data_IF_530010375289
#
_entry.id   IF_530010375289
#
_cell.length_a   1.000
_cell.length_b   1.000
_cell.length_c   1.000
_cell.angle_alpha   90.00
_cell.angle_beta   90.00
_cell.angle_gamma   90.00
#
_symmetry.space_group_name_H-M   'P 1'
#
loop_
_entity.id
_entity.type
_entity.pdbx_description
1 polymer ?
#
# COMPACT_ATOMS: atom_id res chain seq x y z
N UNK A 1 2.31 5.32 18.28
CA UNK A 1 3.97 6.46 18.11
C UNK A 1 3.82 7.86 18.00
N UNK A 2 3.66 8.34 19.36
CA UNK A 2 3.92 9.76 19.19
C UNK A 2 5.11 10.90 18.20
N UNK A 3 4.97 11.48 17.27
CA UNK A 3 6.31 12.00 17.06
C UNK A 3 5.71 13.61 17.31
N UNK A 4 7.09 14.07 18.09
CA UNK A 4 6.61 15.58 18.45
C UNK A 4 7.01 16.84 17.68
N UNK A 5 7.24 16.69 16.56
CA UNK A 5 7.40 17.59 15.34
C UNK A 5 7.16 16.71 14.03
N UNK A 6 6.87 17.59 12.94
CA UNK A 6 6.88 16.66 11.14
C UNK A 6 8.02 16.68 10.90
N UNK A 7 8.87 15.59 11.06
CA UNK A 7 10.46 15.55 10.88
C UNK A 7 10.00 13.85 9.97
N UNK A 8 10.59 13.82 8.72
CA UNK A 8 10.71 12.79 7.75
C UNK A 8 11.50 12.02 8.03
N UNK A 9 12.65 12.19 8.22
CA UNK A 9 13.94 11.68 8.64
C UNK A 9 13.44 10.51 9.90
N UNK A 10 13.41 11.45 10.76
CA UNK A 10 13.11 10.55 12.20
C UNK A 10 11.91 9.53 12.02
N UNK A 11 10.71 10.12 11.39
CA UNK A 11 9.52 9.17 10.94
C UNK A 11 9.89 7.81 9.73
N UNK A 12 10.64 7.93 9.06
CA UNK A 12 11.60 7.47 8.19
C UNK A 12 12.23 6.55 8.69
N UNK A 13 12.71 6.61 9.86
CA UNK A 13 13.95 5.73 10.71
C UNK A 13 12.87 4.36 11.81
N UNK A 14 12.02 5.59 12.03
CA UNK A 14 11.20 4.85 12.74
C UNK A 14 10.31 3.78 12.06
N UNK A 15 9.63 3.88 10.71
CA UNK A 15 9.57 2.81 9.86
C UNK A 15 10.31 2.24 9.37
N UNK A 16 11.24 2.37 8.94
CA UNK A 16 12.06 0.87 8.55
C UNK A 16 12.40 0.38 9.42
N UNK A 17 12.50 0.67 11.12
CA UNK A 17 12.42 0.18 11.94
C UNK A 17 10.96 -0.91 12.43
N UNK A 18 9.79 -0.29 12.13
CA UNK A 18 8.92 -1.29 12.87
C UNK A 18 8.39 -2.04 11.87
N UNK A 19 9.02 -1.72 10.09
CA UNK A 19 8.70 -2.08 9.29
C UNK A 19 9.07 -3.26 8.25
N UNK A 20 10.50 -3.43 8.83
CA UNK A 20 11.58 -4.32 8.37
C UNK A 20 12.76 -4.59 9.35
N UNK A 21 13.19 -4.13 10.26
CA UNK A 21 14.30 -4.76 11.04
C UNK A 21 13.71 -5.37 12.21
N UNK A 22 12.35 -5.22 12.79
CA UNK A 22 11.71 -5.90 14.12
C UNK A 22 11.72 -7.78 13.96
N UNK A 23 12.14 -7.76 12.35
CA UNK A 23 11.82 -9.57 12.34
C UNK A 23 10.68 -10.03 11.53
N UNK A 24 9.45 -9.64 12.39
CA UNK A 24 7.90 -9.73 12.33
C UNK A 24 7.26 -8.52 11.59
N UNK A 25 7.49 -7.47 11.43
CA UNK A 25 6.87 -6.40 10.54
C UNK A 25 6.21 -5.65 12.05
N UNK A 26 5.99 -5.11 12.76
CA UNK A 26 4.97 -4.33 13.85
C UNK A 26 4.15 -3.50 13.28
N UNK A 27 3.16 -3.75 13.44
CA UNK A 27 2.04 -2.72 12.83
C UNK A 27 2.13 -1.46 13.30
N UNK A 28 2.51 -0.36 12.81
CA UNK A 28 2.53 0.91 13.58
C UNK A 28 1.67 1.88 13.42
N UNK A 29 1.23 3.05 14.11
CA UNK A 29 0.66 3.95 13.72
C UNK A 29 1.46 5.71 14.34
N UNK A 30 1.50 6.46 13.41
CA UNK A 30 2.39 7.55 14.00
C UNK A 30 1.35 8.95 13.90
N UNK A 31 1.50 9.64 14.98
CA UNK A 31 0.66 10.79 14.79
C UNK A 31 1.23 11.98 15.76
N UNK A 32 0.85 13.24 14.67
CA UNK A 32 2.02 14.31 15.51
C UNK A 32 1.33 15.17 16.78
N UNK A 33 2.15 15.56 18.16
CA UNK A 33 1.71 15.82 19.32
C UNK A 33 0.72 16.83 19.33
N UNK A 34 0.52 17.85 17.80
CA UNK A 34 0.38 18.96 17.85
C UNK A 34 -1.65 18.66 18.19
N UNK A 35 -1.62 17.60 17.39
CA UNK A 35 -2.92 16.87 17.30
C UNK A 35 -3.68 16.62 18.26
N UNK A 36 -2.90 16.10 19.33
CA UNK A 36 -3.52 15.03 20.07
C UNK A 36 -4.07 15.94 21.51
N UNK A 37 -3.57 17.08 21.73
CA UNK A 37 -4.59 17.98 22.92
C UNK A 37 -6.04 18.51 22.30
N UNK A 38 -5.82 18.95 21.01
CA UNK A 38 -7.24 19.00 20.65
C UNK A 38 -8.34 17.99 20.96
N UNK A 39 -8.29 16.72 20.98
CA UNK A 39 -9.01 15.41 20.71
C UNK A 39 -10.16 15.71 19.72
N UNK A 40 -9.92 15.91 18.61
CA UNK A 40 -11.12 16.27 17.66
C UNK A 40 -11.43 14.78 17.12
N UNK A 41 -13.45 14.87 16.98
CA UNK A 41 -13.38 13.88 16.94
C UNK A 41 -13.44 13.10 15.44
N UNK A 42 -12.82 13.75 14.73
CA UNK A 42 -13.01 13.80 13.10
C UNK A 42 -11.37 13.54 12.64
N UNK A 43 -10.69 14.03 13.51
CA UNK A 43 -8.95 13.39 13.32
C UNK A 43 -8.74 12.00 14.22
N UNK A 44 -9.65 11.79 15.12
CA UNK A 44 -9.73 10.21 15.53
C UNK A 44 -10.16 9.33 15.08
N UNK A 45 -11.54 9.56 13.93
CA UNK A 45 -12.29 8.63 13.13
C UNK A 45 -10.79 8.56 11.96
N UNK A 46 -10.63 9.86 10.99
CA UNK A 46 -9.30 9.29 10.55
C UNK A 46 -8.38 8.40 10.63
N UNK A 47 -7.91 8.62 12.10
CA UNK A 47 -6.72 7.66 13.03
C UNK A 47 -7.67 6.33 12.89
N UNK A 48 -8.28 6.13 13.69
CA UNK A 48 -8.97 4.94 13.51
C UNK A 48 -9.29 4.15 12.14
N UNK A 49 -9.89 4.55 11.09
CA UNK A 49 -9.95 4.35 10.19
C UNK A 49 -8.27 3.50 9.66
N UNK A 50 -7.18 4.46 9.82
CA UNK A 50 -5.92 3.99 9.44
C UNK A 50 -5.87 2.56 9.92
N UNK A 51 -5.95 2.57 11.31
CA UNK A 51 -5.67 1.72 12.12
C UNK A 51 -6.01 0.36 11.70
N UNK A 52 -7.51 0.75 11.91
CA UNK A 52 -8.38 -0.50 11.35
C UNK A 52 -7.90 -1.25 10.12
N UNK A 53 -7.61 -0.35 8.77
CA UNK A 53 -6.96 -1.17 7.55
C UNK A 53 -5.87 -1.74 7.69
N UNK A 54 -5.11 -1.00 8.64
CA UNK A 54 -3.59 -2.36 8.91
C UNK A 54 -3.68 -3.28 9.50
N UNK A 55 -4.72 -3.27 10.78
CA UNK A 55 -5.49 -4.57 11.04
C UNK A 55 -5.61 -5.17 10.57
N UNK A 56 -6.04 -5.44 9.30
CA UNK A 56 -7.50 -6.14 8.07
C UNK A 56 -8.95 -5.81 8.09
N UNK A 57 -9.14 -4.62 8.78
CA UNK A 57 -10.37 -4.44 8.98
C UNK A 57 -10.82 -3.87 7.91
N UNK A 58 -12.11 -3.51 7.30
CA UNK A 58 -12.77 -3.23 6.37
C UNK A 58 -13.43 -1.61 6.88
N UNK A 59 -13.08 -0.65 6.43
CA UNK A 59 -13.97 0.96 6.45
C UNK A 59 -15.02 1.12 5.97
N UNK A 60 -15.08 0.64 4.70
CA UNK A 60 -16.45 0.22 4.10
C UNK A 60 -16.24 -0.43 2.53
N UNK A 61 -17.96 -1.04 2.37
CA UNK A 61 -17.84 -1.62 1.14
C UNK A 61 -18.80 -1.26 0.00
N UNK A 62 -18.74 -1.63 -0.79
CA UNK A 62 -19.96 -1.20 -1.73
C UNK A 62 -20.60 -2.03 -1.85
N UNK A 63 -21.87 -1.32 -2.11
CA UNK A 63 -23.12 -2.55 -1.63
C UNK A 63 -23.69 -2.77 -3.32
N UNK A 64 -23.87 -3.87 -3.67
CA UNK A 64 -24.43 -4.28 -4.86
C UNK A 64 -23.19 -4.81 -5.87
N UNK A 65 -23.43 -4.90 -7.09
CA UNK A 65 -22.52 -5.64 -7.84
C UNK A 65 -21.99 -4.30 -8.66
N UNK A 66 -20.45 -4.36 -8.58
CA UNK A 66 -19.40 -3.32 -9.17
C UNK A 66 -19.95 -4.13 -11.01
N UNK A 67 -20.14 -3.14 -11.74
CA UNK A 67 -19.99 -3.12 -13.67
C UNK A 67 -18.63 -3.83 -13.70
N UNK A 68 -18.60 -4.77 -14.46
CA UNK A 68 -17.13 -5.10 -14.82
C UNK A 68 -16.12 -5.92 -14.60
N UNK A 69 -16.42 -5.85 -12.91
CA UNK A 69 -15.18 -6.20 -11.86
C UNK A 69 -16.21 -7.88 -10.38
N UNK A 70 -17.80 -7.43 -10.34
CA UNK A 70 -17.84 -8.36 -9.31
C UNK A 70 -18.67 -9.58 -10.01
N UNK A 71 -18.62 -9.39 -12.13
CA UNK A 71 -19.50 -10.92 -12.20
C UNK A 71 -18.24 -12.43 -12.34
N UNK A 72 -17.69 -11.44 -11.83
CA UNK A 72 -16.13 -13.12 -11.93
C UNK A 72 -15.00 -12.52 -11.15
N UNK A 73 -14.30 -14.12 -10.62
CA UNK A 73 -13.16 -13.60 -9.58
C UNK A 73 -12.42 -12.71 -9.91
N UNK A 74 -12.18 -11.02 -10.28
CA UNK A 74 -11.16 -10.13 -10.53
C UNK A 74 -10.21 -9.53 -9.35
N UNK A 75 -8.99 -9.43 -10.15
CA UNK A 75 -8.06 -8.85 -9.61
C UNK A 75 -8.14 -7.67 -9.88
N UNK A 76 -7.52 -6.39 -9.20
CA UNK A 76 -7.14 -4.91 -9.80
C UNK A 76 -5.65 -4.91 -9.06
N UNK A 77 -4.83 -4.26 -10.27
CA UNK A 77 -3.90 -4.21 -9.96
C UNK A 77 -3.46 -2.51 -9.66
N UNK A 78 -2.41 -1.66 -9.32
CA UNK A 78 -2.42 -0.90 -9.23
C UNK A 78 -0.89 -0.42 -9.26
N UNK A 79 -0.29 0.07 -10.33
CA UNK A 79 1.19 0.40 -10.28
C UNK A 79 1.57 1.95 -10.78
N UNK A 80 2.34 2.06 -10.18
CA UNK A 80 3.32 3.82 -10.21
C UNK A 80 4.77 3.65 -10.09
N UNK A 81 5.77 4.28 -10.37
CA UNK A 81 6.79 4.54 -10.29
C UNK A 81 7.08 5.93 -9.71
N UNK A 82 8.14 5.83 -8.76
CA UNK A 82 8.49 7.20 -8.18
C UNK A 82 9.62 7.24 -8.08
N UNK A 83 10.22 8.91 -9.00
CA UNK A 83 11.59 8.89 -9.25
C UNK A 83 12.07 9.66 -7.90
N UNK A 84 13.74 10.35 -7.73
CA UNK A 84 14.18 11.15 -6.79
C UNK A 84 13.91 12.54 -7.29
N UNK A 85 14.57 13.70 -6.86
CA UNK A 85 14.25 14.68 -7.21
C UNK A 85 14.91 15.12 -8.41
N UNK A 86 14.28 16.01 -9.42
CA UNK A 86 15.19 16.16 -10.19
C UNK A 86 17.02 16.65 -10.64
N UNK A 87 17.27 16.90 -9.28
CA UNK A 87 18.53 17.12 -9.16
C UNK A 87 19.14 16.16 -8.92
N UNK A 88 18.98 14.66 -8.39
CA UNK A 88 19.52 13.53 -8.00
C UNK A 88 20.10 13.25 -9.28
N UNK A 89 20.91 12.39 -9.49
CA UNK A 89 21.72 11.41 -10.37
C UNK A 89 21.59 10.11 -10.39
N UNK A 90 21.99 10.16 -8.93
CA UNK A 90 22.18 8.33 -8.05
C UNK A 90 21.35 7.55 -7.89
N UNK A 91 20.15 8.21 -7.00
CA UNK A 91 19.23 7.55 -5.97
C UNK A 91 18.39 6.58 -7.40
N UNK A 92 17.91 5.53 -6.86
CA UNK A 92 17.02 4.59 -7.98
C UNK A 92 15.52 4.95 -7.81
N UNK A 93 15.19 4.67 -8.80
CA UNK A 93 13.40 4.64 -9.00
C UNK A 93 12.45 3.75 -8.10
N UNK A 94 12.00 3.93 -7.75
CA UNK A 94 11.01 2.60 -6.63
C UNK A 94 9.65 2.91 -7.13
N UNK A 95 10.02 1.24 -8.45
CA UNK A 95 8.58 0.78 -8.63
C UNK A 95 7.32 0.06 -7.46
N UNK A 96 6.71 0.25 -7.85
CA UNK A 96 5.31 0.07 -6.60
C UNK A 96 4.43 -0.63 -7.46
N UNK A 97 3.89 -2.10 -7.14
CA UNK A 97 2.50 -3.23 -7.83
C UNK A 97 1.93 -3.31 -6.99
N UNK A 98 0.36 -2.80 -6.43
CA UNK A 98 -0.26 -3.34 -5.47
C UNK A 98 -1.51 -3.65 -6.25
N UNK A 99 -2.15 -5.02 -5.50
CA UNK A 99 -3.34 -5.57 -6.24
C UNK A 99 -4.17 -5.57 -4.81
N UNK A 100 -5.45 -5.99 -5.33
CA UNK A 100 -6.44 -6.32 -4.26
C UNK A 100 -6.70 -7.57 -4.09
N UNK A 101 -6.95 -8.12 -2.58
CA UNK A 101 -6.58 -9.19 -1.98
C UNK A 101 -8.09 -10.09 -1.54
N UNK A 102 -8.82 -8.76 -2.17
CA UNK A 102 -10.83 -9.83 -1.56
C UNK A 102 -11.59 -8.87 -2.81
N UNK A 103 -12.63 -9.78 -2.69
CA UNK A 103 -13.68 -9.32 -3.45
C UNK A 103 -14.60 -8.11 -3.53
N UNK A 104 -14.13 -7.73 -2.28
CA UNK A 104 -15.14 -6.17 -1.90
C UNK A 104 -13.78 -4.97 -2.69
N UNK A 105 -12.91 -5.74 -2.82
CA UNK A 105 -11.46 -4.60 -3.26
C UNK A 105 -11.47 -3.77 -2.45
N UNK A 106 -11.05 -3.64 -0.84
CA UNK A 106 -10.61 -3.11 0.24
C UNK A 106 -9.20 -3.35 0.17
N UNK A 107 -9.16 -4.52 0.85
CA UNK A 107 -7.67 -5.19 1.32
C UNK A 107 -6.53 -5.21 0.03
N UNK A 108 -5.75 -4.79 0.33
CA UNK A 108 -4.76 -4.87 -0.76
C UNK A 108 -3.04 -4.94 -0.49
N UNK A 109 -2.43 -5.68 -1.35
CA UNK A 109 -0.96 -6.29 -0.99
C UNK A 109 -0.08 -4.96 -1.85
N UNK A 110 1.10 -5.18 -1.57
CA UNK A 110 2.22 -4.42 -2.37
C UNK A 110 3.19 -5.25 -2.61
N UNK A 111 3.75 -5.54 -3.64
CA UNK A 111 5.48 -5.46 -4.47
C UNK A 111 6.22 -4.44 -4.23
N UNK A 112 7.36 -4.00 -3.78
CA UNK A 112 7.91 -2.89 -4.06
C UNK A 112 9.74 -3.29 -4.41
N UNK A 113 10.26 -2.67 -5.69
CA UNK A 113 11.52 -2.87 -6.23
C UNK A 113 12.16 -1.47 -6.24
N UNK A 114 13.45 -1.13 -5.96
CA UNK A 114 14.45 -0.33 -6.34
C UNK A 114 14.79 -0.68 -8.43
N UNK A 115 14.49 0.14 -8.86
CA UNK A 115 15.39 -0.11 -10.14
C UNK A 115 16.12 0.97 -10.66
N UNK A 116 16.40 0.93 -12.05
CA UNK A 116 17.19 1.81 -12.68
C UNK A 116 16.69 3.48 -11.99
N UNK A 117 18.11 4.53 -12.30
CA UNK A 117 17.88 5.62 -12.25
C UNK A 117 16.46 5.97 -13.47
N UNK A 118 15.92 7.01 -12.91
CA UNK A 118 14.73 7.69 -13.78
C UNK A 118 14.00 6.26 -14.95
N UNK A 119 13.99 5.37 -14.66
CA UNK A 119 13.18 4.29 -15.11
C UNK A 119 11.81 3.91 -15.51
N UNK A 120 11.19 4.27 -16.30
CA UNK A 120 9.66 4.61 -16.30
C UNK A 120 9.29 2.80 -16.17
N UNK A 121 9.91 2.06 -17.24
CA UNK A 121 9.45 1.24 -16.95
C UNK A 121 10.21 -0.19 -15.65
N UNK A 122 8.66 -0.69 -15.30
CA UNK A 122 8.97 -1.44 -13.96
C UNK A 122 9.59 -2.77 -14.73
N UNK A 123 10.83 -3.07 -14.19
CA UNK A 123 12.38 -3.97 -14.82
C UNK A 123 11.34 -5.04 -14.05
N UNK A 124 11.11 -5.62 -12.87
CA UNK A 124 10.59 -6.58 -12.60
C UNK A 124 9.05 -7.19 -12.50
N UNK A 125 8.17 -6.44 -13.41
CA UNK A 125 7.00 -6.42 -13.23
C UNK A 125 6.53 -8.08 -13.15
N UNK A 126 6.95 -8.74 -13.72
CA UNK A 126 6.23 -10.26 -14.19
C UNK A 126 6.77 -10.84 -12.65
N UNK A 127 7.58 -10.81 -11.73
CA UNK A 127 7.88 -11.19 -10.49
C UNK A 127 7.03 -10.73 -9.34
N UNK A 128 6.96 -9.16 -9.28
CA UNK A 128 6.19 -8.57 -8.65
C UNK A 128 4.64 -8.60 -8.69
N UNK A 129 4.17 -9.06 -9.85
CA UNK A 129 3.04 -9.52 -10.17
C UNK A 129 2.75 -11.03 -9.88
N UNK A 130 3.13 -11.50 -10.44
CA UNK A 130 3.41 -13.32 -9.49
C UNK A 130 3.44 -13.45 -8.46
N UNK A 131 3.86 -12.82 -7.22
CA UNK A 131 3.99 -12.80 -5.93
C UNK A 131 2.53 -12.25 -5.65
N UNK A 132 1.98 -11.33 -6.14
CA UNK A 132 0.53 -10.69 -5.61
C UNK A 132 -0.40 -11.39 -6.08
N UNK A 133 -0.12 -12.24 -7.36
CA UNK A 133 -1.15 -13.69 -7.63
C UNK A 133 -1.22 -14.84 -6.90
N UNK A 134 0.02 -15.39 -6.13
CA UNK A 134 0.45 -16.26 -5.02
C UNK A 134 -0.35 -16.11 -3.83
N UNK A 135 -0.47 -14.76 -3.79
CA UNK A 135 -1.51 -14.05 -2.61
C UNK A 135 -2.66 -13.91 -2.73
N UNK A 136 -3.21 -13.58 -3.73
CA UNK A 136 -4.63 -13.46 -4.35
C UNK A 136 -5.37 -15.03 -3.89
N UNK A 137 -4.84 -15.88 -4.91
CA UNK A 137 -4.88 -17.33 -4.60
C UNK A 137 -4.96 -17.82 -3.22
N UNK A 138 -3.82 -17.35 -2.13
CA UNK A 138 -3.92 -17.65 -0.68
C UNK A 138 -5.48 -16.95 -0.13
N UNK A 139 -5.73 -16.25 -0.25
CA UNK A 139 -6.53 -15.27 0.76
C UNK A 139 -8.04 -15.88 -0.08
N UNK A 140 -8.17 -16.02 -1.62
CA UNK A 140 -9.54 -16.30 -2.21
C UNK A 140 -9.80 -17.62 -2.39
N UNK A 141 -8.58 -18.37 -2.26
CA UNK A 141 -8.59 -19.45 -3.09
C UNK A 141 -8.93 -20.37 -4.07
N UNK A 142 -9.11 -19.00 -5.01
CA UNK A 142 -8.87 -19.34 -6.35
C UNK A 142 -8.04 -18.57 -7.40
N UNK A 143 -7.59 -18.77 -8.33
CA UNK A 143 -7.41 -17.94 -9.13
C UNK A 143 -8.06 -16.91 -10.23
N UNK A 144 -7.75 -15.72 -10.17
CA UNK A 144 -8.51 -14.84 -11.07
C UNK A 144 -8.81 -14.67 -12.25
N UNK A 145 -10.05 -15.03 -12.20
CA UNK A 145 -10.58 -15.15 -14.27
C UNK A 145 -10.40 -14.02 -14.69
N UNK A 146 -10.39 -12.68 -13.77
CA UNK A 146 -9.91 -11.90 -15.08
C UNK A 146 -9.34 -10.50 -14.26
N UNK A 147 -8.35 -9.92 -14.64
CA UNK A 147 -7.52 -8.28 -13.96
C UNK A 147 -7.75 -7.46 -14.31
N UNK A 148 -7.63 -6.21 -14.19
CA UNK A 148 -7.36 -4.79 -14.42
C UNK A 148 -6.29 -4.36 -14.07
N UNK A 149 -6.12 -3.34 -14.59
CA UNK A 149 -4.21 -2.54 -14.58
C UNK A 149 -4.93 -0.93 -14.71
N UNK A 150 -4.62 -0.51 -13.23
CA UNK A 150 -4.47 1.12 -13.77
C UNK A 150 -3.09 0.96 -13.44
N UNK A 151 -2.32 2.14 -13.96
CA UNK A 151 -0.94 2.53 -14.32
C UNK A 151 -0.81 3.75 -14.17
N UNK A 152 -0.23 4.40 -13.34
CA UNK A 152 -0.17 5.79 -13.21
C UNK A 152 1.50 6.22 -13.86
N UNK A 153 1.42 7.07 -14.86
CA UNK A 153 2.95 7.19 -15.60
C UNK A 153 2.86 8.70 -15.22
#
# INVERSE_FOLDING_TARGET
MINPVSDAHAYGELKLMSDTEAGVGIVSQCMLSKHIPKCSPQYIANILMKVNTKLGGLNGVISGSLPRVSASRTIIFGADVTHPSPMDKTRPSIAAVTASMDTHFVRHASAIRAQGHRVEQIENLKDMTMELLKQFYRQTHGKPDRHRVYATA
#
